data_IF_200160497400
#
_entry.id   IF_200160497400
#
_cell.length_a   1.000
_cell.length_b   1.000
_cell.length_c   1.000
_cell.angle_alpha   90.00
_cell.angle_beta   90.00
_cell.angle_gamma   90.00
#
_symmetry.space_group_name_H-M   'P 1'
#
loop_
_entity.id
_entity.type
_entity.pdbx_description
1 polymer ?
#
# COMPACT_ATOMS: atom_id res chain seq x y z
N UNK A 1 0.86 -7.19 -16.48
CA UNK A 1 1.81 -6.12 -17.18
C UNK A 1 2.13 -6.21 -18.22
N UNK A 2 2.06 -6.47 -19.39
CA UNK A 2 2.57 -6.88 -20.29
C UNK A 2 3.83 -5.83 -21.16
N UNK A 3 5.15 -6.19 -20.42
CA UNK A 3 5.89 -5.15 -20.86
C UNK A 3 6.27 -5.17 -22.32
N UNK A 4 6.11 -4.95 -23.34
CA UNK A 4 6.57 -5.42 -25.07
C UNK A 4 8.09 -4.28 -24.85
N UNK A 5 8.64 -4.85 -24.05
CA UNK A 5 10.75 -4.18 -23.94
C UNK A 5 11.55 -4.74 -23.98
N UNK A 6 12.29 -4.97 -25.36
CA UNK A 6 13.68 -5.35 -25.11
C UNK A 6 14.70 -5.14 -23.53
N UNK A 7 14.22 -4.56 -22.55
CA UNK A 7 14.68 -4.33 -21.54
C UNK A 7 14.32 -5.32 -20.30
N UNK A 8 14.12 -6.47 -20.36
CA UNK A 8 13.25 -7.23 -19.19
C UNK A 8 13.93 -7.43 -17.73
N UNK A 9 15.69 -7.32 -18.07
CA UNK A 9 16.46 -7.26 -17.35
C UNK A 9 16.38 -6.28 -16.28
N UNK A 10 15.92 -5.14 -16.79
CA UNK A 10 15.52 -3.81 -15.85
C UNK A 10 14.12 -3.73 -15.01
N UNK A 11 13.41 -4.92 -15.52
CA UNK A 11 12.02 -4.90 -14.78
C UNK A 11 11.89 -6.25 -14.09
N UNK A 12 13.29 -6.99 -14.02
CA UNK A 12 13.33 -8.06 -13.24
C UNK A 12 13.63 -8.26 -11.96
N UNK A 13 14.22 -7.09 -11.46
CA UNK A 13 14.13 -7.23 -10.09
C UNK A 13 12.89 -7.01 -9.42
N UNK A 14 11.96 -6.38 -9.90
CA UNK A 14 10.37 -5.60 -9.41
C UNK A 14 9.93 -6.91 -9.52
N UNK A 15 10.16 -7.78 -10.62
CA UNK A 15 9.21 -8.96 -10.82
C UNK A 15 9.42 -9.70 -9.40
N UNK A 16 10.45 -9.75 -8.99
CA UNK A 16 11.24 -10.91 -8.25
C UNK A 16 10.88 -10.78 -6.91
N UNK A 17 10.94 -9.38 -6.85
CA UNK A 17 10.24 -8.55 -5.66
C UNK A 17 8.43 -8.75 -5.65
N UNK A 18 7.95 -8.72 -6.58
CA UNK A 18 6.64 -9.02 -6.42
C UNK A 18 6.33 -10.35 -5.96
N UNK A 19 6.75 -11.50 -6.65
CA UNK A 19 6.64 -12.63 -6.78
C UNK A 19 7.15 -13.24 -5.26
N UNK A 20 8.29 -12.18 -4.72
CA UNK A 20 8.78 -13.21 -2.76
C UNK A 20 7.54 -12.18 -1.97
N UNK A 21 6.69 -11.22 -2.24
CA UNK A 21 5.77 -10.59 -1.63
C UNK A 21 4.33 -10.47 -1.58
N UNK A 22 4.21 -11.15 -2.79
CA UNK A 22 2.79 -11.85 -2.91
C UNK A 22 2.41 -12.79 -1.61
N UNK A 23 1.19 -12.42 -0.97
CA UNK A 23 0.45 -13.51 0.33
C UNK A 23 0.02 -14.81 -0.73
N UNK A 24 0.40 -16.04 -0.47
CA UNK A 24 -0.19 -16.90 -0.62
C UNK A 24 -1.57 -17.78 0.48
N UNK A 25 -2.64 -17.40 -0.05
CA UNK A 25 -3.40 -17.80 0.80
C UNK A 25 -3.65 -19.80 1.20
N UNK A 26 -3.05 -20.22 0.67
CA UNK A 26 -2.75 -21.85 0.76
C UNK A 26 -1.60 -21.59 2.00
N UNK A 27 -1.22 -20.88 1.93
CA UNK A 27 0.32 -20.96 2.95
C UNK A 27 -0.14 -19.83 4.08
N UNK A 28 -0.88 -19.33 4.18
CA UNK A 28 -1.70 -18.30 4.94
C UNK A 28 -0.26 -17.23 5.27
N UNK A 29 0.75 -16.74 4.36
CA UNK A 29 2.22 -15.83 4.58
C UNK A 29 2.50 -15.84 2.86
N UNK A 30 3.78 -15.10 2.89
CA UNK A 30 4.62 -14.73 1.68
C UNK A 30 5.63 -15.29 1.71
N UNK A 31 5.98 -15.67 0.87
CA UNK A 31 7.60 -15.83 0.51
C UNK A 31 8.64 -15.34 1.14
N UNK A 32 8.73 -14.04 1.88
CA UNK A 32 9.31 -13.35 1.86
C UNK A 32 9.27 -13.19 3.52
N UNK A 33 7.79 -12.95 4.00
CA UNK A 33 7.52 -13.49 5.16
C UNK A 33 8.08 -14.83 5.68
N UNK A 34 7.82 -16.13 5.25
CA UNK A 34 8.49 -17.11 5.27
C UNK A 34 10.19 -17.30 5.68
N UNK A 35 10.69 -16.10 5.08
CA UNK A 35 12.06 -16.05 4.46
C UNK A 35 12.87 -15.38 5.96
N UNK A 36 11.78 -14.43 6.08
CA UNK A 36 12.48 -13.30 7.03
C UNK A 36 11.68 -13.13 8.37
N UNK A 37 10.68 -13.94 8.52
CA UNK A 37 9.49 -13.61 10.09
C UNK A 37 8.73 -12.35 9.92
N UNK A 38 8.92 -11.85 8.94
CA UNK A 38 8.31 -10.61 8.67
C UNK A 38 7.63 -10.35 7.55
N UNK A 39 6.24 -9.84 7.44
CA UNK A 39 5.87 -9.30 6.12
C UNK A 39 6.74 -8.12 5.60
N UNK A 40 6.60 -8.30 4.64
CA UNK A 40 7.71 -7.38 3.86
C UNK A 40 7.25 -6.69 2.82
N UNK A 41 6.45 -5.03 3.61
CA UNK A 41 5.48 -4.36 2.88
C UNK A 41 6.03 -3.61 1.70
N UNK A 42 5.70 -3.68 0.40
CA UNK A 42 5.95 -2.89 -0.58
C UNK A 42 5.76 -1.52 -0.89
N UNK A 43 6.31 -0.42 -1.57
CA UNK A 43 6.04 0.98 -1.32
C UNK A 43 4.57 1.27 -2.16
N UNK A 44 4.19 0.25 -2.80
CA UNK A 44 3.12 0.19 -3.89
C UNK A 44 1.61 -0.35 -2.32
N UNK A 45 1.96 -1.39 -1.82
CA UNK A 45 0.98 -2.10 -1.13
C UNK A 45 -0.03 -0.83 -0.41
N UNK A 46 0.60 0.54 0.25
CA UNK A 46 0.18 0.79 1.43
C UNK A 46 -0.35 2.01 0.83
N UNK A 47 -1.17 2.86 0.60
CA UNK A 47 -1.08 4.56 0.33
C UNK A 47 -2.23 4.73 2.43
N UNK A 48 -2.04 3.69 3.17
CA UNK A 48 -1.90 3.84 4.68
C UNK A 48 -0.92 4.04 5.36
N UNK A 49 -0.20 5.11 5.74
CA UNK A 49 0.85 4.81 7.08
C UNK A 49 0.44 3.87 8.09
N UNK A 50 0.79 2.16 8.04
CA UNK A 50 1.04 1.68 9.29
C UNK A 50 2.18 1.59 9.47
N UNK A 51 2.01 1.76 11.15
CA UNK A 51 3.18 2.35 12.49
C UNK A 51 4.32 1.22 11.75
N UNK A 52 5.73 1.47 11.82
CA UNK A 52 6.53 0.02 11.77
C UNK A 52 6.83 -0.95 13.10
N UNK A 53 6.32 -1.90 12.78
CA UNK A 53 6.20 -3.41 13.46
C UNK A 53 7.70 -3.12 14.17
N UNK A 54 8.11 -3.25 15.45
CA UNK A 54 9.53 -2.98 15.35
C UNK A 54 10.33 -4.53 15.28
N UNK A 55 10.77 -4.60 13.74
CA UNK A 55 11.59 -6.18 13.54
C UNK A 55 12.83 -6.27 14.25
N UNK A 56 12.44 -7.06 15.07
CA UNK A 56 14.01 -7.62 15.90
C UNK A 56 15.24 -8.17 15.36
N UNK A 57 15.09 -8.01 13.96
CA UNK A 57 16.14 -8.18 13.13
C UNK A 57 16.85 -7.07 12.23
N UNK A 58 17.98 -6.64 12.55
CA UNK A 58 18.64 -5.30 11.97
C UNK A 58 18.77 -5.54 10.59
N UNK A 59 19.05 -6.56 10.09
CA UNK A 59 19.17 -6.46 8.54
C UNK A 59 17.20 -5.91 7.85
N UNK A 60 15.93 -6.45 9.09
CA UNK A 60 15.01 -6.33 7.77
C UNK A 60 14.69 -4.47 8.43
N UNK A 61 14.98 -4.14 9.40
CA UNK A 61 15.16 -2.71 9.84
C UNK A 61 15.85 -2.16 8.70
N UNK A 62 17.35 -2.20 8.22
CA UNK A 62 17.13 -1.56 6.90
C UNK A 62 16.60 -1.51 5.32
N UNK A 63 16.44 -3.01 5.29
CA UNK A 63 15.58 -3.33 3.93
C UNK A 63 13.98 -2.59 4.49
N UNK A 64 13.01 -2.23 5.44
CA UNK A 64 12.25 -1.38 5.80
C UNK A 64 12.87 0.12 5.36
N UNK A 65 13.53 0.49 6.01
CA UNK A 65 14.22 1.96 6.13
C UNK A 65 14.39 2.13 4.34
N UNK A 66 15.00 1.24 3.42
CA UNK A 66 15.35 1.36 2.16
C UNK A 66 14.13 1.62 1.36
N UNK A 67 13.28 0.45 1.35
CA UNK A 67 11.85 0.63 0.49
C UNK A 67 11.08 1.28 1.18
N UNK A 68 11.32 2.39 2.49
CA UNK A 68 10.54 3.73 2.84
C UNK A 68 10.93 4.73 1.76
N UNK A 69 12.58 4.82 1.52
CA UNK A 69 13.18 5.58 0.80
C UNK A 69 12.70 5.77 -0.48
N UNK A 70 12.45 4.46 -1.20
CA UNK A 70 12.15 4.53 -2.60
C UNK A 70 10.57 4.71 -2.80
N UNK A 71 9.74 5.10 -1.76
CA UNK A 71 8.62 5.20 -1.44
C UNK A 71 8.10 6.60 -2.28
N UNK A 72 7.23 6.29 -3.66
CA UNK A 72 6.96 7.91 -3.64
C UNK A 72 6.39 9.30 -3.06
N UNK A 73 7.32 9.93 -3.21
CA UNK A 73 6.70 11.10 -2.38
C UNK A 73 5.65 11.41 -2.57
N UNK A 74 4.85 11.82 -1.19
CA UNK A 74 3.62 12.17 -1.52
C UNK A 74 3.22 13.06 -2.39
N UNK A 75 2.46 13.03 -3.48
CA UNK A 75 1.95 13.98 -4.37
C UNK A 75 0.91 14.76 -4.18
N UNK A 76 0.66 16.39 -3.95
CA UNK A 76 -0.39 16.89 -3.65
C UNK A 76 -1.42 16.54 -3.59
N UNK A 77 -2.42 16.00 -2.62
CA UNK A 77 -3.61 15.29 -2.88
C UNK A 77 -4.57 16.26 -2.86
N UNK A 78 -4.64 17.02 -4.08
CA UNK A 78 -6.06 18.14 -5.11
C UNK A 78 -7.04 17.56 -4.51
N UNK A 79 -7.45 16.08 -4.19
CA UNK A 79 -8.86 15.22 -4.33
C UNK A 79 -8.96 15.23 -2.70
N UNK A 80 -8.42 15.79 -1.83
CA UNK A 80 -8.77 15.50 -0.33
C UNK A 80 -9.66 16.58 0.04
N UNK A 81 -10.89 17.30 -0.95
CA UNK A 81 -11.30 18.40 -0.62
C UNK A 81 -12.04 17.44 0.89
N UNK A 82 -12.01 18.45 2.25
CA UNK A 82 -12.91 18.13 2.86
C UNK A 82 -14.33 18.28 2.90
N UNK A 83 -15.10 17.22 3.33
CA UNK A 83 -16.37 16.66 3.28
C UNK A 83 -17.17 18.06 3.66
N UNK A 84 -17.76 18.34 2.71
CA UNK A 84 -18.76 19.23 3.30
C UNK A 84 -19.91 19.11 4.13
N UNK A 85 -20.02 19.07 5.65
CA UNK A 85 -21.40 18.39 6.29
C UNK A 85 -21.71 19.94 6.74
N UNK A 86 -22.81 19.94 6.32
CA UNK A 86 -23.70 21.28 6.37
C UNK A 86 -23.78 21.67 8.13
N UNK A 87 -23.48 23.06 8.75
CA UNK A 87 -23.40 22.65 10.40
C UNK A 87 -24.83 22.00 11.15
N UNK A 88 -26.06 22.35 10.73
CA UNK A 88 -26.83 22.00 11.12
C UNK A 88 -27.39 20.68 11.18
N UNK A 89 -27.03 19.81 10.40
CA UNK A 89 -27.25 18.19 9.99
C UNK A 89 -27.64 17.45 11.11
N UNK A 90 -27.44 18.16 12.22
CA UNK A 90 -27.35 17.44 13.20
C UNK A 90 -29.28 17.35 14.42
N UNK A 91 -29.50 18.81 13.53
CA UNK A 91 -30.49 19.36 14.41
C UNK A 91 -32.06 18.95 13.18
N UNK A 92 -31.88 18.53 12.09
CA UNK A 92 -33.08 18.53 11.34
C UNK A 92 -33.52 16.83 11.67
N UNK A 93 -34.71 16.96 11.39
CA UNK A 93 -35.08 15.62 11.77
C UNK A 93 -35.11 14.90 9.92
N UNK A 94 -35.18 15.06 9.01
CA UNK A 94 -35.30 14.68 7.95
C UNK A 94 -33.80 15.12 6.61
N UNK A 95 -33.40 14.15 6.00
CA UNK A 95 -32.19 14.76 5.13
C UNK A 95 -32.88 14.03 4.01
N UNK A 96 -32.36 14.45 2.59
CA UNK A 96 -32.53 14.31 1.21
C UNK A 96 -31.67 13.44 1.02
N UNK A 97 -31.34 11.90 0.58
CA UNK A 97 -30.10 11.26 0.11
C UNK A 97 -30.71 10.78 -1.50
N UNK A 98 -29.57 11.62 -1.88
CA UNK A 98 -29.67 11.52 -3.79
C UNK A 98 -28.69 10.01 -3.50
N UNK A 99 -29.48 9.20 -4.53
CA UNK A 99 -28.72 8.04 -4.52
C UNK A 99 -28.88 7.34 -6.11
N UNK A 100 -27.82 7.90 -6.71
CA UNK A 100 -27.12 7.71 -7.85
C UNK A 100 -26.73 6.50 -8.12
N UNK A 101 -27.41 5.76 -7.97
CA UNK A 101 -27.49 3.79 -8.00
C UNK A 101 -27.76 3.81 -10.01
N UNK A 102 -26.90 3.23 -10.88
CA UNK A 102 -27.24 2.42 -11.73
C UNK A 102 -27.35 0.95 -11.80
#
# INVERSE_FOLDING_TARGET
>A
MCHTSIHWVSSLPAVLLGLRTVFKEDLQCSPAEMVYGENLCLPSQFFIQQQPQAADNGFIKKLKTHIQQLRATPTSNHSAKPTFVYRDLSVYSHVFLRVDAV
#
